data_IF_849188553204
#
_entry.id   IF_849188553204
#
_cell.length_a   1.000
_cell.length_b   1.000
_cell.length_c   1.000
_cell.angle_alpha   90.00
_cell.angle_beta   90.00
_cell.angle_gamma   90.00
#
_symmetry.space_group_name_H-M   'P 1'
#
loop_
_entity.id
_entity.type
_entity.pdbx_description
1 polymer ?
#
# COMPACT_ATOMS: atom_id res chain seq x y z
N UNK A 1 3.85 10.21 23.42
CA UNK A 1 3.18 10.56 23.13
C UNK A 1 2.46 9.15 22.83
N UNK A 2 1.12 8.85 23.57
CA UNK A 2 0.48 7.55 23.18
C UNK A 2 0.30 7.04 22.11
N UNK A 3 0.77 5.61 21.38
CA UNK A 3 0.72 5.35 19.90
C UNK A 3 -0.90 4.57 20.26
N UNK A 4 -1.96 5.61 19.22
CA UNK A 4 -2.89 5.26 19.09
C UNK A 4 -2.73 4.30 18.15
N UNK A 5 -3.83 3.10 18.35
CA UNK A 5 -3.55 2.20 17.43
C UNK A 5 -4.18 2.42 15.87
N UNK A 6 -3.30 1.99 14.56
CA UNK A 6 -3.43 2.94 13.35
C UNK A 6 -3.52 1.26 12.52
N UNK A 7 -4.45 1.08 12.09
CA UNK A 7 -4.70 -0.01 10.83
C UNK A 7 -3.93 0.53 9.19
N UNK A 8 -3.47 1.84 9.54
CA UNK A 8 -3.08 2.49 7.93
C UNK A 8 -1.88 3.49 8.42
N UNK A 9 -1.01 3.47 7.36
CA UNK A 9 0.41 3.87 7.77
C UNK A 9 0.24 5.31 7.28
N UNK A 10 -1.06 6.15 7.55
CA UNK A 10 -1.46 7.49 7.09
C UNK A 10 -2.26 8.04 7.71
N UNK A 11 -2.28 9.31 8.49
CA UNK A 11 -2.72 10.09 9.43
C UNK A 11 -3.20 11.58 8.91
N UNK A 12 -4.06 11.94 9.18
CA UNK A 12 -4.44 13.79 9.45
C UNK A 12 -3.29 14.32 10.56
N UNK A 13 -2.61 15.38 10.14
CA UNK A 13 -1.80 16.14 10.97
C UNK A 13 -2.32 16.49 11.67
N UNK A 14 -1.93 16.72 12.94
CA UNK A 14 -2.96 17.15 14.34
C UNK A 14 -2.36 18.35 14.37
N UNK A 15 -1.30 19.23 14.23
CA UNK A 15 -1.23 20.89 13.88
C UNK A 15 -1.89 21.45 12.89
N UNK A 16 -2.01 20.89 11.74
CA UNK A 16 -2.68 21.16 10.59
C UNK A 16 -2.98 20.37 9.40
N UNK A 17 -4.72 20.37 9.88
CA UNK A 17 -4.94 19.63 8.95
C UNK A 17 -5.51 19.53 7.38
N UNK A 18 -4.72 20.49 6.79
CA UNK A 18 -4.56 20.82 5.57
C UNK A 18 -3.28 19.51 5.02
N UNK A 19 -2.59 18.92 6.11
CA UNK A 19 -1.56 17.76 5.63
C UNK A 19 -2.23 16.66 6.04
N UNK A 20 -1.26 15.13 5.08
CA UNK A 20 -1.44 14.34 5.54
C UNK A 20 -0.52 13.60 5.79
N UNK A 21 -0.10 12.76 6.80
CA UNK A 21 1.49 12.40 6.93
C UNK A 21 1.11 11.10 6.77
N UNK A 22 1.95 10.17 6.29
CA UNK A 22 2.39 9.11 5.69
C UNK A 22 3.66 8.53 7.01
N UNK A 23 3.88 7.46 7.29
CA UNK A 23 4.56 6.98 8.15
C UNK A 23 5.79 5.94 7.56
N UNK A 24 6.64 5.76 7.44
CA UNK A 24 7.34 4.62 7.24
C UNK A 24 8.75 3.81 8.19
N UNK A 25 8.66 2.82 8.25
CA UNK A 25 9.68 2.11 9.85
C UNK A 25 11.08 1.64 8.57
N UNK A 26 10.61 1.69 7.59
CA UNK A 26 11.97 0.92 6.75
C UNK A 26 12.33 1.99 5.84
N UNK A 27 13.65 2.24 5.83
CA UNK A 27 14.52 2.83 4.53
C UNK A 27 13.65 3.59 3.04
N UNK A 28 14.52 1.54 2.78
CA UNK A 28 13.94 1.52 1.79
C UNK A 28 12.34 1.53 0.88
N UNK A 29 11.61 1.18 1.77
CA UNK A 29 10.27 2.00 0.97
C UNK A 29 9.85 3.25 1.73
N UNK A 30 10.71 3.64 2.08
CA UNK A 30 9.95 5.04 2.15
C UNK A 30 10.86 5.89 0.95
N UNK A 31 12.25 5.38 0.55
CA UNK A 31 12.77 5.79 -0.83
C UNK A 31 12.09 5.57 -1.98
N UNK A 32 11.50 4.49 -1.77
CA UNK A 32 10.34 4.20 -2.84
C UNK A 32 9.13 4.86 -2.92
N UNK A 33 8.34 5.47 -2.12
CA UNK A 33 7.17 6.17 -1.71
C UNK A 33 7.84 7.80 -2.23
N UNK A 34 8.93 8.39 -1.79
CA UNK A 34 9.46 9.52 -2.48
C UNK A 34 9.87 9.50 -3.55
N UNK A 35 10.21 8.37 -4.52
CA UNK A 35 10.65 7.97 -5.61
C UNK A 35 9.00 8.48 -6.78
N UNK A 36 8.18 7.59 -6.01
CA UNK A 36 6.77 7.89 -6.55
C UNK A 36 6.05 8.98 -6.36
N UNK A 37 6.64 10.00 -5.58
CA UNK A 37 5.87 10.94 -4.89
C UNK A 37 6.74 12.13 -6.63
N UNK A 38 7.93 11.96 -6.46
CA UNK A 38 8.79 12.93 -6.89
C UNK A 38 8.10 12.81 -8.73
N UNK A 39 8.38 11.03 -9.48
CA UNK A 39 8.03 10.61 -10.63
C UNK A 39 6.69 11.82 -10.77
N UNK A 40 5.71 11.89 -10.29
CA UNK A 40 4.23 12.20 -10.46
C UNK A 40 4.11 13.67 -10.51
N UNK A 41 5.31 14.51 -10.00
CA UNK A 41 5.47 15.57 -9.02
C UNK A 41 4.54 16.01 -8.07
N UNK A 42 4.43 15.41 -7.11
CA UNK A 42 3.00 15.87 -5.99
C UNK A 42 4.66 16.30 -4.52
N UNK A 43 3.77 17.18 -4.11
CA UNK A 43 4.72 18.21 -3.64
C UNK A 43 4.46 17.40 -2.05
N UNK A 44 5.95 17.34 -1.23
CA UNK A 44 5.34 17.03 -0.05
C UNK A 44 6.66 17.21 0.47
N UNK A 45 6.86 17.19 1.87
CA UNK A 45 7.87 17.24 3.37
C UNK A 45 8.75 15.80 3.74
N UNK A 46 9.83 15.59 3.99
CA UNK A 46 10.65 14.54 4.31
C UNK A 46 10.89 14.71 6.03
N UNK A 47 10.63 13.95 6.79
CA UNK A 47 11.07 14.36 8.18
C UNK A 47 11.82 12.64 8.68
N UNK A 48 12.82 12.35 8.97
CA UNK A 48 13.29 11.39 9.87
C UNK A 48 12.92 11.63 11.57
N UNK A 49 11.74 11.03 11.99
CA UNK A 49 11.89 11.02 13.36
C UNK A 49 12.49 9.96 14.15
N UNK A 50 13.77 10.57 14.72
CA UNK A 50 14.20 10.14 15.56
C UNK A 50 14.09 9.44 16.88
N UNK A 51 12.86 10.08 17.14
CA UNK A 51 12.49 9.84 18.73
C UNK A 51 11.88 8.67 19.06
N UNK A 52 11.58 8.08 17.37
CA UNK A 52 11.17 6.79 17.84
C UNK A 52 12.57 5.74 17.59
N UNK A 53 12.30 4.55 18.34
CA UNK A 53 13.47 3.23 18.22
C UNK A 53 12.15 2.39 17.98
N UNK A 54 12.77 1.68 16.67
CA UNK A 54 12.87 2.41 15.67
C UNK A 54 12.96 3.86 15.06
N UNK A 55 13.87 4.40 14.45
CA UNK A 55 13.38 5.55 13.69
C UNK A 55 12.36 5.39 12.39
N UNK A 56 11.35 6.53 12.45
CA UNK A 56 10.63 6.15 11.40
C UNK A 56 10.77 7.86 10.06
N UNK A 57 10.58 7.13 9.12
CA UNK A 57 10.31 8.72 8.09
C UNK A 57 8.53 8.80 7.93
N UNK A 58 8.86 10.05 8.09
CA UNK A 58 6.92 10.93 7.86
C UNK A 58 7.60 11.86 6.63
N UNK A 59 6.16 11.16 5.66
CA UNK A 59 5.79 12.31 4.65
C UNK A 59 4.44 13.08 4.62
N UNK A 60 5.39 14.71 4.91
CA UNK A 60 3.72 15.89 5.10
C UNK A 60 3.21 15.52 3.62
N UNK A 61 2.03 15.62 3.01
CA UNK A 61 1.52 15.85 1.44
C UNK A 61 0.18 16.50 1.72
N UNK A 62 -0.24 17.98 1.06
CA UNK A 62 -1.06 18.30 1.01
C UNK A 62 -2.46 17.57 0.62
N UNK A 63 -3.19 17.79 1.08
CA UNK A 63 -4.58 16.77 0.86
C UNK A 63 -5.40 17.24 -0.41
N UNK A 64 -4.99 18.00 -0.71
CA UNK A 64 -5.03 18.82 -2.45
C UNK A 64 -4.80 17.38 -3.20
N UNK A 65 -3.50 16.99 -2.84
CA UNK A 65 -2.98 15.87 -3.50
C UNK A 65 -3.42 14.17 -3.32
N UNK A 66 -4.32 13.95 -1.94
CA UNK A 66 -4.19 13.09 -1.70
C UNK A 66 -4.86 11.76 -2.58
N UNK A 67 -4.95 11.35 -3.81
CA UNK A 67 -5.82 11.05 -4.33
C UNK A 67 -4.53 10.20 -4.97
N UNK A 68 -3.53 11.13 -5.50
CA UNK A 68 -2.06 10.95 -6.06
C UNK A 68 -1.12 10.40 -4.90
N UNK A 69 -1.13 10.79 -3.75
CA UNK A 69 -0.17 10.22 -2.86
C UNK A 69 -0.65 9.01 -2.23
N UNK A 70 -1.95 8.84 -1.89
CA UNK A 70 -2.61 7.33 -1.81
C UNK A 70 -2.27 6.54 -3.13
N UNK A 71 -2.43 6.64 -3.95
CA UNK A 71 -1.97 5.49 -4.79
C UNK A 71 -0.36 5.27 -5.03
N UNK A 72 0.57 6.11 -4.52
CA UNK A 72 1.90 6.05 -4.92
C UNK A 72 1.83 5.54 -3.90
N UNK A 73 1.44 5.66 -2.34
CA UNK A 73 1.27 4.53 -0.56
C UNK A 73 0.94 3.15 -1.28
N UNK A 74 0.15 2.67 -1.77
CA UNK A 74 -0.76 1.64 -2.32
C UNK A 74 0.62 0.99 -3.45
N UNK A 75 0.95 1.91 -4.47
CA UNK A 75 1.98 1.02 -4.97
C UNK A 75 3.25 0.78 -4.50
N UNK A 76 3.44 1.34 -3.66
CA UNK A 76 5.03 1.21 -2.72
C UNK A 76 4.73 -0.05 -1.62
N UNK A 77 3.59 -0.25 -1.15
CA UNK A 77 3.36 -1.17 -0.73
C UNK A 77 3.35 -2.60 -1.54
N UNK A 78 2.28 -2.71 -2.84
CA UNK A 78 2.51 -3.75 -3.84
C UNK A 78 3.44 -4.13 -4.10
N UNK A 79 4.57 -3.16 -4.21
CA UNK A 79 5.59 -3.57 -5.10
C UNK A 79 6.56 -4.38 -3.60
N UNK A 80 6.86 -4.12 -2.43
CA UNK A 80 7.35 -4.83 -1.40
C UNK A 80 6.64 -6.11 -0.30
N UNK A 81 5.54 -6.28 -1.17
CA UNK A 81 4.14 -7.17 -0.20
C UNK A 81 4.51 -8.39 -1.21
N UNK A 82 4.96 -9.32 0.25
CA UNK A 82 4.87 -10.96 -0.24
C UNK A 82 3.85 -11.47 -0.62
N UNK A 83 4.13 -11.97 -1.92
CA UNK A 83 2.87 -12.72 -2.44
C UNK A 83 2.19 -13.59 -1.13
N UNK A 84 0.84 -13.50 -1.15
CA UNK A 84 -0.04 -13.91 -0.33
C UNK A 84 0.25 -15.61 -0.27
N UNK A 85 0.64 -16.35 -1.24
CA UNK A 85 0.83 -17.93 -1.10
C UNK A 85 2.39 -17.75 -2.22
N UNK A 86 3.41 -17.70 -0.96
CA UNK A 86 4.71 -17.75 -1.28
C UNK A 86 5.26 -19.18 -2.47
N UNK A 87 4.37 -20.05 -2.49
CA UNK A 87 4.70 -21.10 -3.63
C UNK A 87 4.14 -20.62 -5.00
N UNK A 88 4.53 -20.49 -5.93
CA UNK A 88 4.36 -20.33 -6.74
C UNK A 88 3.47 -21.22 -7.74
N UNK A 89 3.87 -22.93 -7.34
CA UNK A 89 3.04 -23.45 -7.95
C UNK A 89 1.84 -23.59 -7.36
N UNK A 90 1.44 -23.72 -5.69
CA UNK A 90 0.41 -23.43 -5.25
C UNK A 90 -0.41 -22.75 -5.51
N UNK A 91 0.31 -21.38 -6.04
CA UNK A 91 -0.38 -19.89 -6.25
C UNK A 91 -0.84 -20.34 -7.72
N UNK A 92 -0.62 -21.04 -8.96
CA UNK A 92 -0.97 -21.16 -10.46
C UNK A 92 -2.25 -22.20 -10.19
N UNK A 93 -1.99 -23.71 -8.92
CA UNK A 93 -2.49 -24.55 -9.24
C UNK A 93 -3.86 -23.95 -8.59
N UNK A 94 -4.07 -23.32 -7.59
CA UNK A 94 -5.39 -22.58 -7.09
C UNK A 94 -5.92 -21.89 -7.90
N UNK A 95 -5.54 -21.16 -8.88
CA UNK A 95 -6.01 -20.25 -10.17
C UNK A 95 -6.80 -21.07 -10.98
N UNK A 96 -5.79 -21.97 -11.68
CA UNK A 96 -6.37 -22.96 -12.20
C UNK A 96 -7.46 -23.63 -12.06
N UNK A 97 -7.86 -24.29 -10.93
CA UNK A 97 -8.33 -24.89 -9.88
C UNK A 97 -9.87 -23.70 -10.14
N UNK A 98 -9.57 -22.75 -9.61
CA UNK A 98 -10.75 -21.53 -9.48
C UNK A 98 -11.37 -21.91 -11.02
N UNK A 99 -10.59 -21.31 -12.03
CA UNK A 99 -11.23 -21.43 -13.64
C UNK A 99 -11.96 -22.57 -14.14
N UNK A 100 -11.00 -23.47 -13.91
CA UNK A 100 -11.80 -24.70 -13.93
C UNK A 100 -13.15 -25.15 -13.31
N UNK A 101 -13.32 -24.89 -11.82
CA UNK A 101 -14.73 -24.80 -11.79
C UNK A 101 -15.62 -24.13 -12.39
N UNK A 102 -15.50 -22.47 -12.89
CA UNK A 102 -16.05 -21.85 -13.20
C UNK A 102 -16.49 -22.29 -14.91
N UNK A 103 -15.44 -22.70 -15.54
CA UNK A 103 -15.47 -23.40 -16.49
C UNK A 103 -16.73 -24.58 -16.64
N UNK A 104 -16.52 -25.72 -15.72
CA UNK A 104 -17.57 -26.54 -14.91
C UNK A 104 -18.94 -26.08 -15.12
N UNK A 105 -19.07 -25.06 -14.42
CA UNK A 105 -20.77 -24.50 -13.75
C UNK A 105 -20.81 -23.89 -14.96
N UNK A 106 -20.34 -23.67 -16.09
CA UNK A 106 -20.54 -22.67 -17.13
C UNK A 106 -20.96 -23.94 -18.23
N UNK A 107 -20.15 -24.82 -18.67
CA UNK A 107 -20.35 -26.32 -19.51
C UNK A 107 -21.85 -26.62 -18.72
N UNK A 108 -21.80 -26.73 -17.60
CA UNK A 108 -23.38 -27.69 -17.02
C UNK A 108 -24.53 -27.02 -17.54
N UNK A 109 -24.31 -25.60 -17.05
CA UNK A 109 -25.57 -24.55 -17.03
C UNK A 109 -25.64 -24.95 -18.69
N UNK A 110 -24.71 -24.85 -19.28
CA UNK A 110 -25.47 -24.93 -21.16
C UNK A 110 -25.75 -26.43 -21.35
N UNK A 111 -25.48 -26.94 -20.76
CA UNK A 111 -26.15 -28.97 -21.49
C UNK A 111 -26.92 -28.81 -20.50
N UNK A 112 -27.33 -28.43 -19.55
CA UNK A 112 -28.42 -28.83 -18.63
C UNK A 112 -29.82 -28.37 -18.89
N UNK A 113 -29.37 -27.37 -20.24
CA UNK A 113 -30.36 -26.70 -20.90
C UNK A 113 -30.91 -27.12 -21.43
#
# INVERSE_FOLDING_TARGET
MGKRLRFTNFFEHQGDSRYLVYEFFHEHIADHFEALLQERNVEFERFLDEENDPPITLFGVNKRFRTQSDQCNYLTHAHFRNPMIGNSWLRWGLVIFGIALVTFALIGYILSK
#
